data_IF_783317796775
#
_entry.id   IF_783317796775
#
_cell.length_a   1.000
_cell.length_b   1.000
_cell.length_c   1.000
_cell.angle_alpha   90.00
_cell.angle_beta   90.00
_cell.angle_gamma   90.00
#
_symmetry.space_group_name_H-M   'P 1'
#
loop_
_entity.id
_entity.type
_entity.pdbx_description
1 polymer ?
#
# COMPACT_ATOMS: atom_id res chain seq x y z
N UNK A 1 -14.27 67.29 -46.57
CA UNK A 1 -15.30 65.90 -46.40
C UNK A 1 -14.16 64.68 -45.27
N UNK A 2 -14.44 64.62 -44.60
CA UNK A 2 -13.91 63.83 -43.39
C UNK A 2 -14.65 62.25 -43.81
N UNK A 3 -13.82 61.01 -43.66
CA UNK A 3 -14.56 59.81 -43.23
C UNK A 3 -14.37 59.85 -41.91
N UNK A 4 -15.30 59.06 -40.99
CA UNK A 4 -15.60 58.70 -40.19
C UNK A 4 -14.98 57.15 -40.00
N UNK A 5 -14.03 56.70 -38.95
CA UNK A 5 -13.38 55.44 -39.29
C UNK A 5 -14.17 54.85 -37.69
N UNK A 6 -14.73 54.00 -38.41
CA UNK A 6 -15.65 52.76 -37.51
C UNK A 6 -14.76 51.48 -36.82
N UNK A 7 -14.19 51.61 -35.80
CA UNK A 7 -13.70 50.74 -34.77
C UNK A 7 -14.50 49.39 -34.28
N UNK A 8 -14.25 48.03 -34.64
CA UNK A 8 -14.74 47.11 -33.61
C UNK A 8 -14.83 47.59 -32.58
N UNK A 9 -16.02 47.46 -32.23
CA UNK A 9 -16.20 46.90 -30.26
C UNK A 9 -16.20 46.03 -29.95
N UNK A 10 -14.88 45.02 -29.78
CA UNK A 10 -15.31 43.85 -28.67
C UNK A 10 -15.93 44.26 -27.87
N UNK A 11 -17.55 43.76 -28.06
CA UNK A 11 -18.25 44.13 -26.90
C UNK A 11 -18.82 41.89 -26.44
N UNK A 12 -17.94 41.90 -26.00
CA UNK A 12 -18.79 40.17 -24.92
C UNK A 12 -17.81 40.32 -23.59
N UNK A 13 -17.83 41.25 -22.94
CA UNK A 13 -17.41 40.98 -21.93
C UNK A 13 -17.94 41.90 -20.67
N UNK A 14 -18.65 42.65 -20.89
CA UNK A 14 -19.21 43.33 -20.06
C UNK A 14 -21.30 43.24 -19.93
N UNK A 15 -21.32 41.61 -19.59
CA UNK A 15 -22.48 41.91 -19.12
C UNK A 15 -22.45 40.34 -17.56
N UNK A 16 -21.31 40.74 -16.81
CA UNK A 16 -21.69 40.04 -15.05
C UNK A 16 -21.53 41.12 -14.19
N UNK A 17 -22.59 41.27 -13.31
CA UNK A 17 -22.35 41.86 -12.29
C UNK A 17 -21.15 41.64 -11.33
N UNK A 18 -20.91 42.12 -10.86
CA UNK A 18 -19.16 42.11 -9.80
C UNK A 18 -19.79 40.98 -8.69
N UNK A 19 -21.10 41.25 -7.79
CA UNK A 19 -21.42 40.23 -7.21
C UNK A 19 -21.65 38.68 -7.52
N UNK A 20 -21.93 38.63 -9.10
CA UNK A 20 -22.29 37.41 -9.69
C UNK A 20 -21.10 36.76 -10.22
N UNK A 21 -19.86 37.22 -10.09
CA UNK A 21 -18.61 36.92 -10.36
C UNK A 21 -17.94 37.05 -9.05
N UNK A 22 -17.83 37.35 -8.16
CA UNK A 22 -17.61 36.80 -6.60
C UNK A 22 -18.41 35.35 -6.00
N UNK A 23 -19.97 34.98 -6.36
CA UNK A 23 -20.31 33.98 -6.59
C UNK A 23 -20.16 32.80 -7.05
N UNK A 24 -19.79 33.38 -8.55
CA UNK A 24 -19.28 32.27 -8.98
C UNK A 24 -17.95 31.57 -8.93
N UNK A 25 -16.56 32.18 -8.48
CA UNK A 25 -15.44 32.08 -7.91
C UNK A 25 -15.70 31.04 -6.40
N UNK A 26 -16.50 31.65 -5.87
CA UNK A 26 -16.86 31.22 -4.47
C UNK A 26 -17.46 29.70 -4.61
N UNK A 27 -18.02 29.67 -5.84
CA UNK A 27 -18.78 28.15 -5.91
C UNK A 27 -17.92 27.49 -6.52
N UNK A 28 -16.91 27.82 -7.26
CA UNK A 28 -15.69 26.94 -8.23
C UNK A 28 -14.50 26.68 -7.22
N UNK A 29 -14.61 27.65 -6.29
CA UNK A 29 -13.50 27.29 -4.96
C UNK A 29 -14.00 26.28 -4.38
N UNK A 30 -15.95 26.52 -3.93
CA UNK A 30 -16.46 25.16 -3.07
C UNK A 30 -16.26 23.80 -4.18
N UNK A 31 -16.31 23.65 -5.22
CA UNK A 31 -15.98 22.60 -5.93
C UNK A 31 -14.92 22.00 -5.60
N UNK A 32 -13.31 22.87 -5.86
CA UNK A 32 -12.72 22.28 -5.99
C UNK A 32 -12.33 21.24 -4.59
N UNK A 33 -12.83 21.45 -3.17
CA UNK A 33 -12.70 20.49 -2.04
C UNK A 33 -13.25 19.75 -1.90
N UNK A 34 -14.16 19.27 -2.25
CA UNK A 34 -14.96 18.25 -2.77
C UNK A 34 -14.61 16.82 -3.16
N UNK A 35 -13.63 16.47 -3.77
CA UNK A 35 -12.49 15.75 -4.35
C UNK A 35 -11.45 15.59 -3.91
N UNK A 36 -11.46 14.76 -2.41
CA UNK A 36 -10.62 14.62 -1.86
C UNK A 36 -10.27 12.95 -2.20
N UNK A 37 -9.11 12.46 -2.39
CA UNK A 37 -9.59 10.92 -2.25
C UNK A 37 -9.74 9.93 -1.20
N UNK A 38 -10.62 8.92 -1.52
CA UNK A 38 -11.74 8.04 -0.26
C UNK A 38 -10.74 7.03 -0.40
N UNK A 39 -9.55 6.94 -0.39
CA UNK A 39 -8.76 5.57 0.24
C UNK A 39 -7.45 6.92 0.64
N UNK A 40 -6.95 5.79 1.45
CA UNK A 40 -5.85 6.94 2.17
C UNK A 40 -4.47 6.46 0.78
N UNK A 41 -3.63 7.42 0.83
CA UNK A 41 -2.50 7.61 0.15
C UNK A 41 -1.63 6.41 0.04
N UNK A 42 -0.98 6.00 -0.88
CA UNK A 42 0.50 4.36 -0.83
C UNK A 42 1.44 5.08 0.12
N UNK A 43 1.27 4.05 1.07
CA UNK A 43 2.45 3.86 2.02
C UNK A 43 3.52 2.32 2.13
N UNK A 44 4.83 3.02 1.66
CA UNK A 44 6.05 2.52 2.07
C UNK A 44 6.14 1.07 2.64
N UNK A 45 5.95 1.60 3.88
CA UNK A 45 6.17 0.73 5.25
C UNK A 45 5.03 0.41 5.66
N UNK A 46 3.66 0.52 4.97
CA UNK A 46 2.64 -0.35 5.58
C UNK A 46 2.57 -1.45 4.96
N UNK A 47 3.20 -1.27 3.27
CA UNK A 47 3.51 -2.65 2.74
C UNK A 47 4.24 -3.49 2.52
N UNK A 48 5.43 -2.71 3.12
CA UNK A 48 6.49 -3.77 3.34
C UNK A 48 6.61 -4.75 4.94
N UNK A 49 5.80 -4.02 5.83
CA UNK A 49 4.72 -4.29 7.49
C UNK A 49 4.02 -5.16 6.85
N UNK A 50 3.07 -5.26 5.71
CA UNK A 50 1.81 -6.45 5.58
C UNK A 50 2.13 -7.64 5.00
N UNK A 51 3.89 -7.13 3.71
CA UNK A 51 4.24 -8.09 3.24
C UNK A 51 4.93 -9.10 4.39
N UNK A 52 5.47 -8.49 5.16
CA UNK A 52 6.74 -9.14 6.18
C UNK A 52 5.91 -10.00 6.79
N UNK A 53 4.88 -9.74 7.35
CA UNK A 53 3.90 -10.12 8.11
C UNK A 53 3.04 -11.34 7.66
N UNK A 54 2.82 -11.27 6.27
CA UNK A 54 2.54 -12.65 5.50
C UNK A 54 3.40 -13.65 5.82
N UNK A 55 4.44 -13.55 5.37
CA UNK A 55 5.49 -14.79 4.82
C UNK A 55 5.69 -14.94 6.54
N UNK A 56 6.18 -14.12 7.66
CA UNK A 56 6.31 -14.33 9.05
C UNK A 56 4.85 -15.51 9.62
N UNK A 57 3.91 -15.01 9.08
CA UNK A 57 2.49 -15.69 9.85
C UNK A 57 2.33 -17.38 8.96
N UNK A 58 2.92 -17.07 7.91
CA UNK A 58 2.68 -18.43 7.23
C UNK A 58 3.71 -19.09 7.57
N UNK A 59 4.86 -18.76 7.56
CA UNK A 59 5.84 -19.95 8.20
C UNK A 59 5.92 -20.31 9.40
N UNK A 60 5.11 -19.19 10.16
CA UNK A 60 4.91 -19.64 11.90
C UNK A 60 3.37 -20.83 11.89
N UNK A 61 2.45 -20.66 10.96
CA UNK A 61 1.63 -21.92 10.53
C UNK A 61 2.52 -23.23 10.32
N UNK A 62 2.82 -23.06 9.33
CA UNK A 62 4.17 -24.52 9.40
C UNK A 62 4.10 -24.92 10.46
N UNK A 63 4.20 -24.45 11.36
CA UNK A 63 4.88 -25.42 12.73
C UNK A 63 3.22 -25.45 13.41
N UNK A 64 2.57 -25.28 13.15
CA UNK A 64 1.28 -25.73 14.18
C UNK A 64 1.00 -27.25 13.99
N UNK A 65 1.34 -28.38 13.38
CA UNK A 65 1.97 -29.88 13.66
C UNK A 65 2.46 -29.96 14.62
N UNK A 66 3.34 -29.34 15.10
CA UNK A 66 3.68 -29.30 16.74
C UNK A 66 3.11 -28.56 17.39
N UNK A 67 3.42 -29.32 19.36
CA UNK A 67 2.34 -28.63 20.51
C UNK A 67 2.78 -27.11 20.04
N UNK A 68 1.54 -26.46 20.25
CA UNK A 68 1.71 -25.03 20.40
C UNK A 68 3.00 -24.28 21.84
N UNK A 69 3.07 -25.11 22.50
CA UNK A 69 4.46 -24.64 23.78
C UNK A 69 5.17 -24.72 23.44
N UNK A 70 6.13 -25.40 21.80
CA UNK A 70 7.55 -25.27 21.55
C UNK A 70 7.48 -24.34 20.87
N UNK A 71 6.47 -23.20 20.38
CA UNK A 71 6.71 -21.94 19.16
C UNK A 71 6.12 -20.88 20.20
N UNK A 72 5.15 -21.04 21.18
CA UNK A 72 4.42 -19.67 21.46
C UNK A 72 4.97 -18.48 22.31
N UNK A 73 6.27 -17.96 22.15
CA UNK A 73 7.14 -16.88 21.77
C UNK A 73 7.42 -16.46 20.93
N UNK A 74 7.17 -17.34 19.81
CA UNK A 74 6.91 -17.03 18.64
C UNK A 74 5.52 -16.49 17.79
N UNK A 75 4.61 -17.03 18.37
CA UNK A 75 3.19 -16.89 18.58
C UNK A 75 2.93 -15.17 19.19
N UNK A 76 3.34 -15.47 20.37
CA UNK A 76 3.60 -13.99 21.14
C UNK A 76 4.17 -12.93 20.21
N UNK A 77 5.11 -13.14 19.59
CA UNK A 77 6.18 -11.83 19.15
C UNK A 77 5.33 -11.56 17.38
N UNK A 78 4.31 -12.66 16.52
CA UNK A 78 3.63 -11.86 15.96
C UNK A 78 2.56 -11.33 16.16
N UNK A 79 2.06 -11.40 17.19
CA UNK A 79 0.67 -11.32 17.61
C UNK A 79 0.93 -9.49 17.90
N UNK A 80 2.16 -9.76 18.44
CA UNK A 80 2.92 -7.81 19.10
C UNK A 80 2.82 -7.56 17.69
N UNK A 81 3.59 -7.85 16.84
CA UNK A 81 3.64 -7.27 15.48
C UNK A 81 2.57 -6.78 14.57
N UNK A 82 1.62 -7.79 14.72
CA UNK A 82 0.48 -7.81 14.25
C UNK A 82 -0.26 -6.34 14.69
N UNK A 83 -0.37 -6.59 16.06
CA UNK A 83 -1.60 -5.26 16.68
C UNK A 83 -0.36 -3.96 16.34
N UNK A 84 1.12 -4.07 15.96
CA UNK A 84 1.49 -2.81 15.78
C UNK A 84 1.12 -2.21 14.13
N UNK A 85 0.81 -3.33 13.34
CA UNK A 85 0.51 -3.32 11.95
C UNK A 85 -1.24 -2.65 11.88
N UNK A 86 -1.69 -3.14 12.91
CA UNK A 86 -3.64 -2.80 12.88
C UNK A 86 -3.53 -1.11 13.33
N UNK A 87 -2.60 -0.93 14.85
CA UNK A 87 -2.50 0.73 15.17
C UNK A 87 -2.34 1.30 13.91
N UNK A 88 -1.09 0.96 13.58
CA UNK A 88 -0.04 1.71 12.54
C UNK A 88 -1.39 1.95 11.15
N UNK A 89 -1.98 1.32 10.96
CA UNK A 89 -2.88 1.18 9.59
C UNK A 89 -4.38 2.05 10.02
N UNK A 90 -4.71 2.09 11.49
CA UNK A 90 -5.50 2.83 12.34
C UNK A 90 -5.33 3.87 12.33
N UNK A 91 -3.94 4.38 12.98
CA UNK A 91 -3.42 5.81 12.85
C UNK A 91 -3.37 6.71 11.70
N UNK A 92 -3.85 6.36 10.58
CA UNK A 92 -3.52 6.61 8.90
C UNK A 92 -4.55 7.44 8.42
N UNK A 93 -4.84 8.42 7.98
CA UNK A 93 -6.15 9.07 7.57
C UNK A 93 -6.58 8.13 5.99
N UNK A 94 -7.77 8.29 6.64
CA UNK A 94 -8.50 7.52 5.07
C UNK A 94 -8.27 6.06 4.83
N UNK A 95 -7.89 5.53 6.01
CA UNK A 95 -7.33 4.11 6.06
C UNK A 95 -8.55 3.09 6.81
N UNK A 96 -9.06 3.40 6.87
CA UNK A 96 -10.25 2.86 8.07
C UNK A 96 -10.45 1.11 7.28
N UNK A 97 -10.53 1.14 6.28
CA UNK A 97 -11.04 0.31 5.26
C UNK A 97 -9.55 -1.14 6.16
N UNK A 98 -8.12 -0.76 5.44
CA UNK A 98 -7.42 -1.92 5.94
C UNK A 98 -7.20 -1.97 7.54
N UNK A 99 -7.52 -0.68 8.46
CA UNK A 99 -7.91 -1.00 10.18
C UNK A 99 -8.61 -2.09 10.14
N UNK A 100 -9.65 -2.22 9.56
CA UNK A 100 -10.56 -3.05 9.45
C UNK A 100 -10.90 -4.46 9.13
N UNK A 101 -9.62 -4.45 7.98
CA UNK A 101 -9.04 -5.67 7.61
C UNK A 101 -8.41 -6.26 8.24
N UNK A 102 -7.33 -5.53 8.90
CA UNK A 102 -6.39 -5.93 10.11
C UNK A 102 -6.97 -6.39 11.40
N UNK A 103 -8.12 -5.97 11.75
CA UNK A 103 -8.92 -6.27 12.82
C UNK A 103 -9.79 -7.61 12.51
N UNK A 104 -10.42 -8.08 11.19
CA UNK A 104 -10.94 -8.81 10.90
C UNK A 104 -9.80 -10.23 10.65
N UNK A 105 -8.43 -10.03 10.17
CA UNK A 105 -7.75 -11.28 10.17
C UNK A 105 -7.31 -11.72 11.88
N UNK A 106 -6.90 -10.67 12.84
CA UNK A 106 -6.37 -11.35 14.21
C UNK A 106 -7.19 -11.50 15.13
N UNK A 107 -8.58 -11.24 15.23
CA UNK A 107 -9.73 -11.28 15.72
C UNK A 107 -9.54 -12.61 16.39
N UNK A 108 -9.17 -13.41 17.58
CA UNK A 108 -9.46 -14.57 17.85
C UNK A 108 -10.80 -15.31 17.98
N UNK A 109 -11.55 -14.50 18.11
CA UNK A 109 -13.35 -14.86 17.92
C UNK A 109 -13.25 -14.90 16.47
N UNK A 110 -12.62 -15.07 15.33
CA UNK A 110 -13.20 -15.58 13.86
C UNK A 110 -12.07 -16.12 13.01
N UNK A 111 -12.55 -16.84 12.05
CA UNK A 111 -11.85 -17.95 11.71
C UNK A 111 -10.62 -17.47 10.47
N UNK A 112 -9.84 -16.48 10.51
CA UNK A 112 -8.61 -16.24 9.86
C UNK A 112 -7.34 -16.51 11.25
N UNK A 113 -6.11 -15.34 11.07
CA UNK A 113 -5.03 -15.41 11.90
C UNK A 113 -5.66 -15.45 13.18
N UNK A 114 -6.42 -14.74 13.62
CA UNK A 114 -6.69 -15.14 15.35
C UNK A 114 -7.37 -16.29 15.62
N UNK A 115 -8.63 -16.68 15.06
CA UNK A 115 -8.51 -17.76 15.47
C UNK A 115 -7.83 -19.11 15.69
N UNK A 116 -7.27 -19.15 13.96
CA UNK A 116 -6.27 -20.01 13.92
C UNK A 116 -4.84 -19.91 15.31
N UNK A 117 -4.67 -18.90 15.34
CA UNK A 117 -3.52 -18.74 16.56
C UNK A 117 -4.46 -19.60 18.36
N UNK A 118 -5.60 -18.61 18.33
CA UNK A 118 -6.29 -19.28 19.24
C UNK A 118 -6.78 -20.90 19.27
N UNK A 119 -7.57 -21.39 18.84
CA UNK A 119 -7.68 -22.69 18.28
C UNK A 119 -6.19 -23.31 18.29
N UNK A 120 -5.18 -23.16 18.08
CA UNK A 120 -3.88 -23.89 18.08
C UNK A 120 -3.16 -23.98 19.57
N UNK A 121 -3.83 -22.84 20.10
CA UNK A 121 -3.40 -22.80 21.60
C UNK A 121 -4.07 -24.13 22.77
N UNK A 122 -5.46 -23.81 22.05
CA UNK A 122 -6.51 -24.96 23.43
C UNK A 122 -5.91 -26.55 22.34
N UNK A 123 -6.01 -26.46 21.11
CA UNK A 123 -5.73 -27.84 20.49
C UNK A 123 -4.45 -28.98 20.22
N UNK A 124 -3.47 -27.77 20.74
CA UNK A 124 -1.85 -28.11 21.01
C UNK A 124 -1.59 -28.40 19.32
N UNK A 125 -2.06 -28.67 18.45
CA UNK A 125 -1.47 -29.04 17.58
C UNK A 125 -2.44 -29.30 16.23
N UNK A 126 -2.29 -29.24 14.69
CA UNK A 126 -3.49 -29.91 13.85
C UNK A 126 -2.43 -30.79 12.80
N UNK A 127 -3.59 -31.01 11.77
CA UNK A 127 -3.41 -32.18 10.79
C UNK A 127 -2.39 -30.91 9.90
N UNK A 128 -1.42 -31.55 8.91
CA UNK A 128 -0.63 -31.02 8.60
C UNK A 128 -1.89 -30.37 6.65
N UNK A 129 -2.85 -31.25 6.69
CA UNK A 129 -3.77 -31.11 5.43
C UNK A 129 -4.74 -29.58 6.50
N UNK A 130 -5.07 -29.59 6.96
CA UNK A 130 -5.58 -28.47 7.89
C UNK A 130 -4.60 -27.00 7.62
N UNK A 131 -3.70 -27.28 8.24
CA UNK A 131 -2.52 -26.14 7.75
C UNK A 131 -2.77 -25.39 6.72
N UNK A 132 -2.50 -26.55 5.72
CA UNK A 132 -2.53 -25.76 4.24
C UNK A 132 -3.36 -25.18 3.89
N UNK A 133 -4.59 -26.04 4.32
CA UNK A 133 -5.97 -25.25 3.93
C UNK A 133 -6.02 -24.05 4.59
N UNK A 134 -5.82 -23.76 5.49
CA UNK A 134 -5.60 -22.08 6.77
C UNK A 134 -5.03 -21.69 6.06
N UNK A 135 -3.63 -21.54 5.46
CA UNK A 135 -2.89 -21.27 4.98
C UNK A 135 -3.26 -20.38 3.91
N UNK A 136 -3.97 -20.61 3.19
CA UNK A 136 -4.18 -20.50 1.57
C UNK A 136 -5.59 -19.54 1.66
N UNK A 137 -6.57 -19.97 3.15
CA UNK A 137 -7.34 -18.66 3.71
C UNK A 137 -6.47 -16.93 3.95
N UNK A 138 -5.88 -17.79 5.00
CA UNK A 138 -5.08 -16.31 5.75
C UNK A 138 -3.85 -15.63 4.83
N UNK A 139 -3.45 -16.47 3.42
CA UNK A 139 -2.63 -15.58 2.60
C UNK A 139 -3.92 -14.46 1.66
N UNK A 140 -4.62 -14.86 1.05
CA UNK A 140 -5.71 -14.12 0.61
C UNK A 140 -6.30 -13.48 1.46
N UNK A 141 -5.81 -12.88 2.26
CA UNK A 141 -6.90 -12.13 3.47
C UNK A 141 -5.10 -11.13 4.15
N UNK A 142 -4.37 -11.45 4.20
CA UNK A 142 -3.07 -10.68 3.61
C UNK A 142 -3.03 -10.23 2.29
N UNK A 143 -3.61 -10.63 1.47
CA UNK A 143 -3.01 -10.13 0.31
C UNK A 143 -4.47 -8.65 0.16
N UNK A 144 -5.58 -9.00 0.31
CA UNK A 144 -6.02 -8.37 0.42
C UNK A 144 -5.53 -7.04 1.15
N UNK A 145 -5.17 -7.25 2.46
CA UNK A 145 -4.46 -6.03 2.99
C UNK A 145 -3.24 -4.96 2.26
N UNK A 146 -2.61 -5.89 1.86
CA UNK A 146 -1.43 -5.60 0.98
C UNK A 146 -2.03 -4.67 -0.07
N UNK A 147 -2.93 -5.09 -0.97
CA UNK A 147 -3.83 -4.24 -2.22
C UNK A 147 -3.76 -3.35 -1.72
N UNK A 148 -4.89 -3.42 -0.75
CA UNK A 148 -5.56 -1.78 0.14
C UNK A 148 -4.45 -0.82 0.50
N UNK A 149 -2.97 -1.84 1.00
CA UNK A 149 -2.14 -0.63 1.21
C UNK A 149 -1.21 -0.15 0.24
N UNK A 150 -1.02 -0.75 -0.86
CA UNK A 150 -0.32 -0.42 -2.42
C UNK A 150 -1.24 0.54 -2.39
N UNK A 151 -2.57 1.19 -2.01
CA UNK A 151 -2.43 2.72 -2.47
C UNK A 151 -3.49 2.60 -3.80
N UNK A 152 -3.67 1.93 -4.84
CA UNK A 152 -4.73 1.37 -6.08
C UNK A 152 -3.63 1.92 -7.08
N UNK A 153 -2.60 1.79 -7.21
CA UNK A 153 -2.25 2.06 -8.55
C UNK A 153 -3.18 1.39 -10.01
N UNK A 154 -3.43 1.81 -11.01
CA UNK A 154 -4.10 1.00 -12.22
C UNK A 154 -2.75 0.13 -12.44
N UNK A 155 -3.81 -0.80 -13.20
CA UNK A 155 -3.07 -1.95 -13.58
C UNK A 155 -1.85 -1.60 -14.22
N UNK A 156 -2.06 -0.39 -15.19
CA UNK A 156 -0.75 -0.18 -15.94
C UNK A 156 0.28 0.27 -15.41
N UNK A 157 0.52 1.11 -14.37
CA UNK A 157 1.18 1.34 -13.56
C UNK A 157 2.16 0.69 -13.10
N UNK A 158 1.76 -0.58 -12.44
CA UNK A 158 1.99 -1.75 -11.90
C UNK A 158 2.89 -2.44 -13.16
N UNK A 159 2.29 -2.28 -14.26
CA UNK A 159 3.27 -3.25 -15.02
C UNK A 159 4.35 -2.43 -16.21
N UNK A 160 4.39 -1.10 -15.61
CA UNK A 160 5.37 0.24 -16.03
C UNK A 160 5.96 0.29 -15.08
N UNK A 161 5.78 0.06 -14.08
CA UNK A 161 6.90 0.04 -12.99
C UNK A 161 8.51 -0.52 -13.12
N UNK A 162 9.35 0.63 -13.18
CA UNK A 162 10.95 -0.18 -12.95
C UNK A 162 10.62 -1.13 -12.08
N UNK A 163 10.53 -2.35 -12.09
CA UNK A 163 11.32 -3.34 -10.74
C UNK A 163 13.23 -2.52 -10.89
N UNK A 164 13.33 -2.24 -9.74
CA UNK A 164 14.24 -1.56 -8.85
C UNK A 164 14.50 -3.35 -8.37
N UNK A 165 14.67 -4.20 -9.36
CA UNK A 165 16.12 -5.11 -8.90
C UNK A 165 17.58 -4.36 -8.48
N UNK A 166 18.52 -5.33 -7.53
CA UNK A 166 19.72 -4.25 -7.22
C UNK A 166 20.01 -4.28 -8.24
N UNK A 167 20.95 -3.01 -8.85
CA UNK A 167 21.74 -2.66 -9.60
C UNK A 167 22.62 -3.52 -10.38
N UNK A 168 22.65 -3.49 -11.41
CA UNK A 168 23.64 -4.00 -12.05
C UNK A 168 24.90 -3.99 -11.11
N UNK A 169 25.65 -4.57 -11.10
CA UNK A 169 26.89 -4.50 -10.71
C UNK A 169 27.83 -3.56 -11.83
N UNK A 170 28.45 -2.64 -11.52
CA UNK A 170 29.08 -1.87 -12.53
C UNK A 170 29.73 -2.39 -13.24
N UNK A 171 29.74 -2.10 -14.57
CA UNK A 171 30.32 -2.46 -15.64
C UNK A 171 31.87 -2.52 -15.56
N UNK A 172 33.00 -3.69 -15.48
CA UNK A 172 34.34 -3.36 -15.38
C UNK A 172 34.75 -2.57 -16.40
N UNK A 173 35.62 -1.41 -15.61
CA UNK A 173 36.34 -0.50 -16.17
C UNK A 173 37.20 -0.92 -16.66
N UNK A 174 37.49 -0.60 -18.13
CA UNK A 174 38.22 -0.87 -19.55
C UNK A 174 39.56 0.12 -18.55
N UNK A 175 40.00 -0.57 -18.26
CA UNK A 175 42.00 -0.16 -18.10
C UNK A 175 42.19 -0.40 -19.11
N UNK A 176 42.31 1.03 -19.96
CA UNK A 176 43.19 1.21 -20.96
C UNK A 176 44.65 0.88 -20.93
N UNK A 177 45.17 -0.12 -21.17
CA UNK A 177 46.87 -0.64 -21.09
C UNK A 177 47.23 0.30 -22.28
N UNK A 178 48.04 1.09 -22.30
CA UNK A 178 48.63 2.14 -22.78
C UNK A 178 50.32 1.10 -22.68
N UNK A 179 50.55 0.35 -23.63
CA UNK A 179 51.87 0.00 -23.67
C UNK A 179 52.56 1.07 -24.52
N UNK A 180 53.39 1.86 -24.28
CA UNK A 180 54.08 2.66 -25.45
C UNK A 180 55.53 2.28 -24.28
N UNK A 181 56.93 2.01 -24.92
CA UNK A 181 57.89 2.08 -24.93
C UNK A 181 59.06 1.61 -23.76
N UNK A 182 59.85 0.53 -23.87
CA UNK A 182 61.07 0.36 -23.65
C UNK A 182 61.78 -1.02 -24.14
N UNK A 183 62.49 -0.12 -25.34
CA UNK A 183 63.39 -1.01 -25.90
C UNK A 183 64.43 -0.43 -26.63
N UNK A 184 64.94 -0.01 -25.87
CA UNK A 184 66.36 0.34 -26.14
C UNK A 184 67.40 0.87 -24.59
#
# INVERSE_FOLDING_TARGET
MPHPASRPHNRLLALVPPAGRTALLGLLLLAATACGPTISEFNARAYEQATSLKVEALALMDKATAPYAEHADAVQHLKTELEKAYEFAKGRPENEISARQWRILIDPDRDLLGGFLADWKEQSAFSATFVEEKKTQIARAFDTIIELESGKKKPDEVRNSPQRGPAPAPAPSHQSSSWTDARR
#
